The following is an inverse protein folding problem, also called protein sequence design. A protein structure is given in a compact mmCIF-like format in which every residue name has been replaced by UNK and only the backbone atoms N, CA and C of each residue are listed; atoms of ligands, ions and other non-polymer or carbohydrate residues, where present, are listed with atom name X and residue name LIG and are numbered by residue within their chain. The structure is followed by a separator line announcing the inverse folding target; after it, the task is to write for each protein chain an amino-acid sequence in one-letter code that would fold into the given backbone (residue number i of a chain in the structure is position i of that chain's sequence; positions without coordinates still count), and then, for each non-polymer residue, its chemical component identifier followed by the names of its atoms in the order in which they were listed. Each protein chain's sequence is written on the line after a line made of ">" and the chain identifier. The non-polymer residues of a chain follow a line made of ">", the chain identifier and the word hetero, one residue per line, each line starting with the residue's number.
data_IF_909819000931
#
_entry.id   IF_909819000931
#
_cell.length_a   1.000
_cell.length_b   1.000
_cell.length_c   1.000
_cell.angle_alpha   90.00
_cell.angle_beta   90.00
_cell.angle_gamma   90.00
#
_symmetry.space_group_name_H-M   'P 1'
#
loop_
_entity.id
_entity.type
_entity.pdbx_description
1 polymer ?
#
# COMPACT_ATOMS: atom_id res chain seq x y z
N UNK A 1 22.08 2.05 11.30
CA UNK A 1 20.56 1.77 10.73
C UNK A 1 20.36 0.61 10.51
N UNK A 2 20.81 -0.53 11.57
CA UNK A 2 20.83 -1.87 10.27
C UNK A 2 19.05 -2.33 10.71
N UNK A 3 17.84 -1.63 10.25
CA UNK A 3 17.09 -2.29 9.94
C UNK A 3 16.48 -3.05 8.91
N UNK A 4 15.79 -3.77 9.31
CA UNK A 4 15.35 -4.52 7.78
C UNK A 4 13.98 -4.00 7.39
N UNK A 5 14.17 -3.22 6.10
CA UNK A 5 13.00 -1.75 5.83
C UNK A 5 12.43 -3.13 4.50
N UNK A 6 11.00 -2.83 4.66
CA UNK A 6 10.21 -3.19 3.13
C UNK A 6 9.28 -2.06 3.03
N UNK A 7 8.98 -2.34 1.49
CA UNK A 7 8.31 -1.54 1.18
C UNK A 7 6.86 -1.67 0.44
N UNK A 8 5.63 -1.48 1.11
CA UNK A 8 4.83 -2.00 0.01
C UNK A 8 3.72 -0.95 0.25
N UNK A 9 2.96 -1.32 -0.83
CA UNK A 9 1.51 -0.52 -0.71
C UNK A 9 0.54 -0.41 -1.92
N UNK A 10 -0.50 0.34 -2.19
CA UNK A 10 -1.43 -0.76 -3.83
C UNK A 10 -1.31 -0.36 -4.68
N UNK A 11 -1.70 -0.95 -5.45
CA UNK A 11 -1.44 -0.45 -7.30
C UNK A 11 -2.59 0.32 -7.96
N UNK A 12 -1.80 1.58 -8.65
CA UNK A 12 -2.59 3.01 -8.77
C UNK A 12 -2.43 2.69 -10.10
N UNK A 13 -3.24 3.33 -10.82
CA UNK A 13 -2.75 3.68 -12.51
C UNK A 13 -3.25 5.38 -12.91
N UNK A 14 -2.54 5.49 -13.70
CA UNK A 14 -1.91 6.56 -14.25
C UNK A 14 -1.00 7.58 -12.99
N UNK A 15 -0.53 7.03 -12.54
CA UNK A 15 1.15 7.53 -11.48
C UNK A 15 1.51 8.56 -11.82
N UNK A 16 1.25 9.60 -10.97
CA UNK A 16 2.04 11.06 -11.35
C UNK A 16 0.77 12.09 -11.59
N UNK A 17 0.01 11.35 -12.34
CA UNK A 17 -1.18 12.09 -13.71
C UNK A 17 -1.38 13.02 -12.90
N UNK A 18 -2.66 14.30 -13.34
CA UNK A 18 -3.36 15.28 -12.26
C UNK A 18 -4.68 14.06 -11.65
N UNK A 19 -4.92 12.87 -11.98
CA UNK A 19 -6.06 12.33 -11.46
C UNK A 19 -5.56 10.58 -11.81
N UNK A 20 -5.17 10.35 -10.28
CA UNK A 20 -4.73 8.84 -9.48
C UNK A 20 -6.11 8.13 -9.87
N UNK A 21 -6.08 6.85 -10.23
CA UNK A 21 -7.20 5.81 -9.70
C UNK A 21 -6.50 4.56 -9.24
N UNK A 22 -7.36 4.46 -8.02
CA UNK A 22 -6.97 2.95 -7.43
C UNK A 22 -8.20 2.21 -6.91
N UNK A 23 -8.09 0.99 -6.66
CA UNK A 23 -9.24 0.04 -6.32
C UNK A 23 -9.55 -0.33 -5.11
N UNK A 24 -10.66 0.17 -4.91
CA UNK A 24 -11.16 -0.01 -3.60
C UNK A 24 -10.98 -1.62 -2.77
N UNK A 25 -11.17 -2.43 -3.79
CA UNK A 25 -10.46 -3.66 -2.80
C UNK A 25 -8.88 -3.71 -2.41
N UNK A 26 -8.31 -3.41 -3.66
CA UNK A 26 -6.68 -3.34 -3.25
C UNK A 26 -6.09 -2.80 -2.20
N UNK A 27 -7.15 -0.91 -2.02
CA UNK A 27 -7.14 -0.34 -1.14
C UNK A 27 -7.24 -1.23 0.39
N UNK A 28 -8.18 -2.46 0.77
CA UNK A 28 -8.79 -2.74 1.68
C UNK A 28 -7.96 -3.93 2.28
N UNK A 29 -7.20 -4.38 1.33
CA UNK A 29 -6.39 -5.34 1.35
C UNK A 29 -5.13 -4.88 1.91
N UNK A 30 -4.48 -3.77 1.17
CA UNK A 30 -3.34 -2.90 1.43
C UNK A 30 -3.87 -2.21 3.17
N UNK A 31 -4.41 -1.87 3.47
CA UNK A 31 -5.32 -1.85 5.14
C UNK A 31 -5.23 -3.36 5.99
N UNK A 32 -5.68 -3.74 5.30
CA UNK A 32 -5.62 -5.43 6.20
C UNK A 32 -3.74 -5.51 6.43
N UNK A 33 -3.26 -5.59 5.31
CA UNK A 33 -1.76 -6.07 5.58
C UNK A 33 -0.80 -5.23 6.43
N UNK A 34 -0.99 -3.69 6.02
CA UNK A 34 -0.67 -2.78 7.59
C UNK A 34 -0.94 -3.36 9.07
N UNK A 35 -2.44 -3.81 8.99
CA UNK A 35 -2.81 -3.94 9.99
C UNK A 35 -2.03 -5.35 10.66
N UNK A 36 -1.80 -6.89 9.79
CA UNK A 36 -1.49 -7.92 10.25
C UNK A 36 0.35 -7.48 10.25
N UNK A 37 0.76 -6.62 9.62
CA UNK A 37 2.06 -6.18 10.20
C UNK A 37 2.47 -5.66 11.33
N UNK A 38 1.35 -4.29 11.90
CA UNK A 38 1.44 -4.05 13.22
C UNK A 38 1.36 -4.91 13.81
N UNK A 39 0.75 -5.80 13.75
CA UNK A 39 0.02 -6.58 15.00
C UNK A 39 0.96 -7.83 14.94
N UNK A 40 1.82 -8.27 13.98
CA UNK A 40 3.08 -9.41 14.00
C UNK A 40 3.78 -8.48 14.45
#
# INVERSE_FOLDING_TARGET
>A
YCMDIIDFGPPVLSMHSPFELASKADLYATMLAYKAFLKS
#
